data_IF_041753152843
#
_entry.id   IF_041753152843
#
_cell.length_a   1.000
_cell.length_b   1.000
_cell.length_c   1.000
_cell.angle_alpha   90.00
_cell.angle_beta   90.00
_cell.angle_gamma   90.00
#
_symmetry.space_group_name_H-M   'P 1'
#
loop_
_entity.id
_entity.type
_entity.pdbx_description
1 polymer ?
#
# COMPACT_ATOMS: atom_id res chain seq x y z
N UNK A 1 -4.10 -5.46 4.75
CA UNK A 1 -3.79 -6.63 4.27
C UNK A 1 -3.51 -6.57 2.92
N UNK A 2 -5.12 -6.10 2.13
CA UNK A 2 -5.07 -5.85 0.51
C UNK A 2 -4.14 -4.86 0.20
N UNK A 3 -4.27 -3.48 0.60
CA UNK A 3 -3.20 -2.62 0.81
C UNK A 3 -2.04 -2.73 0.68
N UNK A 4 -1.58 -3.02 1.90
CA UNK A 4 -0.19 -3.22 2.30
C UNK A 4 0.13 -4.86 1.05
N UNK A 5 -0.11 -5.49 0.53
CA UNK A 5 -0.10 -6.54 -0.45
C UNK A 5 0.36 -5.78 -1.75
N UNK A 6 -0.97 -4.60 -1.90
CA UNK A 6 -0.17 -3.86 -3.33
C UNK A 6 0.90 -3.26 -3.04
N UNK A 7 0.99 -2.37 -1.92
CA UNK A 7 2.36 -1.28 -1.68
C UNK A 7 3.54 -2.38 -1.76
N UNK A 8 3.52 -3.81 -1.19
CA UNK A 8 4.64 -4.64 -1.13
C UNK A 8 5.28 -5.33 -2.51
N UNK A 9 4.13 -5.53 -2.87
CA UNK A 9 4.07 -5.89 -4.39
C UNK A 9 5.03 -5.02 -5.69
N UNK A 10 4.46 -3.73 -5.63
CA UNK A 10 4.60 -2.75 -6.62
C UNK A 10 6.36 -2.50 -5.62
N UNK A 11 6.24 -2.54 -4.42
CA UNK A 11 8.16 -1.90 -4.11
C UNK A 11 9.35 -3.32 -4.63
N UNK A 12 8.20 -4.38 -4.48
CA UNK A 12 9.76 -5.22 -5.30
C UNK A 12 9.69 -4.80 -7.25
N UNK A 13 8.69 -4.69 -7.37
CA UNK A 13 8.73 -4.52 -9.17
C UNK A 13 9.30 -3.36 -9.02
N UNK A 14 9.55 -2.22 -8.50
CA UNK A 14 10.38 -1.36 -8.48
C UNK A 14 11.71 -1.57 -8.48
N UNK A 15 11.94 -2.29 -7.26
CA UNK A 15 13.76 -2.91 -6.64
C UNK A 15 14.32 -3.60 -8.07
N UNK A 16 13.07 -4.70 -8.36
CA UNK A 16 13.94 -5.51 -9.91
C UNK A 16 14.25 -4.77 -11.05
N UNK A 17 13.42 -3.81 -11.36
CA UNK A 17 13.29 -3.06 -12.20
C UNK A 17 14.17 -1.70 -12.44
N UNK A 18 15.02 -1.40 -11.27
CA UNK A 18 16.27 -0.83 -10.72
C UNK A 18 15.63 0.76 -11.53
N UNK A 19 16.47 1.36 -11.98
CA UNK A 19 15.81 2.47 -12.41
C UNK A 19 15.13 2.69 -13.14
N UNK A 20 14.77 1.86 -14.23
CA UNK A 20 13.64 1.67 -15.30
C UNK A 20 12.03 1.44 -14.13
N UNK A 21 12.27 1.07 -13.09
CA UNK A 21 11.45 0.77 -12.02
C UNK A 21 10.60 2.07 -12.03
N UNK A 22 11.63 3.48 -11.97
CA UNK A 22 10.98 4.81 -11.51
C UNK A 22 10.60 5.95 -12.79
N UNK A 23 11.35 5.15 -13.65
CA UNK A 23 11.12 5.82 -15.19
C UNK A 23 9.39 6.00 -15.64
N UNK A 24 8.97 6.65 -16.54
CA UNK A 24 7.48 6.61 -17.17
C UNK A 24 7.80 5.96 -18.36
N UNK A 25 8.66 5.17 -18.47
CA UNK A 25 9.03 4.19 -19.88
C UNK A 25 8.15 2.99 -19.34
N UNK A 26 8.12 2.65 -18.09
CA UNK A 26 7.31 1.61 -17.73
C UNK A 26 6.07 1.60 -16.88
N UNK A 27 5.28 1.57 -16.66
CA UNK A 27 3.73 1.70 -15.37
C UNK A 27 4.22 1.62 -14.08
N UNK A 28 5.13 0.89 -13.78
CA UNK A 28 5.46 0.19 -12.27
C UNK A 28 5.56 1.58 -11.36
N UNK A 29 6.03 2.66 -11.69
CA UNK A 29 5.78 3.99 -11.38
C UNK A 29 4.55 4.33 -10.76
N UNK A 30 3.40 4.03 -11.89
CA UNK A 30 2.24 4.48 -11.27
C UNK A 30 1.55 3.85 -10.46
N UNK A 31 1.68 2.42 -10.56
CA UNK A 31 1.32 1.47 -9.65
C UNK A 31 1.82 1.61 -8.25
N UNK A 32 3.39 1.81 -7.99
CA UNK A 32 3.51 1.92 -6.69
C UNK A 32 3.06 3.78 -6.24
N UNK A 33 2.22 4.45 -6.59
CA UNK A 33 1.92 5.79 -6.25
C UNK A 33 0.58 5.27 -6.34
N UNK A 34 0.10 4.51 -7.02
CA UNK A 34 -1.82 4.21 -6.76
C UNK A 34 -1.80 3.02 -5.76
N UNK A 35 -0.79 2.19 -5.52
CA UNK A 35 -1.05 1.68 -4.62
C UNK A 35 -0.60 1.97 -2.62
N UNK A 36 -0.05 3.26 -3.09
CA UNK A 36 0.32 3.58 -1.64
C UNK A 36 -1.02 4.68 -1.38
N UNK A 37 -1.31 5.47 -2.32
CA UNK A 37 -2.53 6.36 -2.02
C UNK A 37 -3.87 5.38 -0.81
N UNK A 38 -3.70 3.97 -1.33
CA UNK A 38 -5.25 2.98 -1.23
C UNK A 38 -4.71 2.79 0.29
N UNK A 39 -3.71 2.79 0.96
CA UNK A 39 -2.45 2.75 2.57
C UNK A 39 -3.40 4.44 3.32
N UNK A 40 -4.08 5.13 2.63
CA UNK A 40 -4.06 6.41 3.18
C UNK A 40 -5.41 7.09 3.07
N UNK A 41 -6.16 6.91 1.82
CA UNK A 41 -7.32 7.52 1.28
C UNK A 41 -8.53 7.45 1.92
N UNK A 42 -9.00 6.39 2.52
CA UNK A 42 -10.06 5.02 3.31
C UNK A 42 -9.83 5.07 4.31
N UNK A 43 -9.12 5.32 5.24
CA UNK A 43 -8.97 5.10 6.61
C UNK A 43 -7.48 4.44 6.19
N UNK A 44 -6.42 5.14 7.31
CA UNK A 44 -4.82 4.37 7.64
C UNK A 44 -4.86 3.09 7.04
N UNK A 45 -3.92 2.05 6.98
CA UNK A 45 -3.62 0.73 7.67
C UNK A 45 -3.87 0.92 9.04
N UNK A 46 -3.34 1.45 9.99
CA UNK A 46 -3.49 1.43 11.39
C UNK A 46 -4.93 1.81 11.78
N UNK A 47 -5.67 3.24 11.40
CA UNK A 47 -7.02 3.25 11.90
C UNK A 47 -7.83 1.92 11.70
N UNK A 48 -7.79 1.28 10.51
CA UNK A 48 -7.92 0.21 10.50
C UNK A 48 -8.14 -0.96 11.34
N UNK A 49 -6.62 -1.30 11.71
CA UNK A 49 -6.12 -1.89 12.44
C UNK A 49 -6.84 -2.19 13.52
N UNK A 50 -6.90 -0.43 14.04
CA UNK A 50 -7.55 0.15 15.35
C UNK A 50 -8.90 -0.06 15.18
N UNK A 51 -9.25 -0.10 14.43
CA UNK A 51 -11.04 -0.26 14.35
C UNK A 51 -11.45 -1.93 14.62
N UNK A 52 -10.79 -2.60 13.95
CA UNK A 52 -10.77 -3.73 14.05
C UNK A 52 -10.38 -4.55 15.85
N UNK A 53 -9.27 -3.85 16.22
CA UNK A 53 -9.28 -4.43 17.42
C UNK A 53 -9.96 -3.80 17.95
N UNK A 54 -10.70 -3.05 18.04
CA UNK A 54 -11.89 -2.35 19.36
C UNK A 54 -13.10 -3.03 19.13
N UNK A 55 -13.40 -4.04 17.80
CA UNK A 55 -14.33 -5.03 17.69
C UNK A 55 -13.84 -6.01 17.85
N UNK A 56 -13.00 -6.40 18.34
CA UNK A 56 -12.39 -7.69 18.56
C UNK A 56 -12.69 -7.87 20.30
N UNK A 57 -11.88 -6.59 20.44
CA UNK A 57 -11.59 -6.08 22.34
C UNK A 57 -12.74 -6.05 23.25
N UNK A 58 -13.87 -5.42 22.08
CA UNK A 58 -15.19 -4.78 23.02
C UNK A 58 -14.72 -3.48 23.46
N UNK A 59 -13.57 -3.31 23.71
CA UNK A 59 -13.16 -1.98 24.09
C UNK A 59 -13.56 -0.63 23.57
N UNK A 60 -14.43 -0.13 24.37
CA UNK A 60 -14.49 1.58 23.28
C UNK A 60 -14.31 2.82 23.58
#
# INVERSE_FOLDING_TARGET
>A
FASETAMWVTTQAIQIHGGMGYSKELPIERYFRDAKVTEIYEGTSEIQRMVIARLETGLR
#
